data_IF_666769552760
#
_entry.id   IF_666769552760
#
_cell.length_a   1.000
_cell.length_b   1.000
_cell.length_c   1.000
_cell.angle_alpha   90.00
_cell.angle_beta   90.00
_cell.angle_gamma   90.00
#
_symmetry.space_group_name_H-M   'P 1'
#
loop_
_entity.id
_entity.type
_entity.pdbx_description
1 polymer ?
#
# COMPACT_ATOMS: atom_id res chain seq x y z
N UNK A 1 8.23 -5.64 9.37
CA UNK A 1 7.55 -6.75 9.02
C UNK A 1 6.23 -6.46 9.38
N UNK A 2 5.09 -6.33 8.50
CA UNK A 2 3.84 -6.05 8.08
C UNK A 2 3.20 -7.18 7.36
N UNK A 3 2.39 -8.34 8.14
CA UNK A 3 1.52 -8.86 7.06
C UNK A 3 -0.20 -8.77 7.31
N UNK A 4 -0.53 -8.74 6.06
CA UNK A 4 -2.34 -9.04 6.57
C UNK A 4 -3.01 -9.98 5.02
N UNK A 5 -3.76 -10.52 5.52
CA UNK A 5 -4.58 -11.33 4.28
C UNK A 5 -5.35 -9.90 3.62
N UNK A 6 -5.67 -9.85 2.71
CA UNK A 6 -6.77 -8.89 1.38
C UNK A 6 -7.53 -9.80 1.07
N UNK A 7 -8.60 -9.25 1.05
CA UNK A 7 -9.42 -9.57 -0.42
C UNK A 7 -9.93 -8.13 -0.92
N UNK A 8 -9.17 -8.22 -1.88
CA UNK A 8 -9.51 -6.99 -2.88
C UNK A 8 -10.90 -6.75 -3.34
N UNK A 9 -11.46 -5.77 -3.48
CA UNK A 9 -12.63 -5.40 -4.48
C UNK A 9 -12.28 -4.80 -5.38
N UNK A 10 -13.28 -4.41 -6.19
CA UNK A 10 -13.61 -3.36 -7.11
C UNK A 10 -14.18 -2.26 -7.27
N UNK A 11 -13.83 -0.74 -7.20
CA UNK A 11 -15.03 0.31 -7.80
C UNK A 11 -15.31 0.56 -8.60
N UNK A 12 -15.96 0.83 -9.60
CA UNK A 12 -16.31 1.14 -10.56
C UNK A 12 -16.14 2.71 -10.55
N UNK A 13 -16.61 3.65 -9.82
CA UNK A 13 -17.23 5.18 -10.03
C UNK A 13 -15.43 5.79 -9.90
N UNK A 14 -14.54 4.94 -9.09
CA UNK A 14 -13.10 5.24 -9.02
C UNK A 14 -12.11 4.70 -9.65
N UNK A 15 -12.42 3.57 -10.20
CA UNK A 15 -11.82 2.50 -11.09
C UNK A 15 -10.24 1.90 -10.00
N UNK A 16 -10.74 1.93 -8.81
CA UNK A 16 -9.97 1.26 -7.70
C UNK A 16 -10.07 -0.19 -7.60
N UNK A 17 -8.91 -0.79 -7.42
CA UNK A 17 -8.86 -2.38 -6.86
C UNK A 17 -7.72 -2.26 -6.07
N UNK A 18 -8.33 -3.14 -4.79
CA UNK A 18 -7.88 -3.31 -3.33
C UNK A 18 -8.98 -2.85 -2.13
N UNK A 19 -8.19 -2.27 -1.39
CA UNK A 19 -9.05 -1.92 0.03
C UNK A 19 -8.74 -0.46 0.58
N UNK A 20 -9.85 0.25 0.93
CA UNK A 20 -9.78 1.31 1.29
C UNK A 20 -10.58 1.36 2.69
N UNK A 21 -10.46 1.88 3.66
CA UNK A 21 -11.02 1.97 5.06
C UNK A 21 -11.99 2.96 5.14
N UNK A 22 -13.11 2.92 5.48
CA UNK A 22 -14.14 4.09 6.28
C UNK A 22 -13.48 5.16 6.92
N UNK A 23 -12.89 4.82 7.53
CA UNK A 23 -11.54 5.96 8.11
C UNK A 23 -10.37 6.66 7.19
N UNK A 24 -10.26 6.32 5.57
CA UNK A 24 -9.19 6.80 5.24
C UNK A 24 -9.35 8.71 5.17
N UNK A 25 -8.17 9.44 5.20
CA UNK A 25 -8.21 10.58 4.95
C UNK A 25 -7.65 11.10 3.42
N UNK A 26 -7.34 10.09 2.23
CA UNK A 26 -7.28 10.70 0.78
C UNK A 26 -8.48 10.01 0.33
N UNK A 27 -9.05 9.77 -0.95
CA UNK A 27 -10.02 9.23 -1.51
C UNK A 27 -11.41 9.24 -1.25
N UNK A 28 -11.75 10.38 -0.37
CA UNK A 28 -12.70 10.83 0.07
C UNK A 28 -14.13 10.81 -0.72
N UNK A 29 -14.30 10.45 -2.10
CA UNK A 29 -15.54 10.40 -2.92
C UNK A 29 -15.25 8.89 -2.77
N UNK A 30 -14.57 8.06 -2.58
CA UNK A 30 -14.43 6.53 -2.95
C UNK A 30 -15.31 5.92 -2.02
N UNK A 31 -16.02 5.12 -2.23
CA UNK A 31 -16.57 3.77 -1.10
C UNK A 31 -15.51 3.33 -0.25
N UNK A 32 -15.61 2.60 0.81
CA UNK A 32 -14.98 1.90 1.34
C UNK A 32 -14.94 0.64 0.90
N UNK A 33 -13.98 0.13 0.04
CA UNK A 33 -13.97 -1.41 -0.60
C UNK A 33 -13.48 -2.60 -0.15
N UNK A 34 -13.30 -3.56 0.02
CA UNK A 34 -12.49 -4.70 0.19
C UNK A 34 -12.11 -4.74 1.89
N UNK A 35 -11.46 -6.17 1.99
CA UNK A 35 -11.22 -6.50 3.44
C UNK A 35 -9.94 -6.65 3.69
N UNK A 36 -8.86 -5.92 4.90
CA UNK A 36 -7.67 -6.54 4.86
C UNK A 36 -7.79 -6.63 6.61
N UNK A 37 -7.09 -7.49 6.86
CA UNK A 37 -6.85 -8.09 8.21
C UNK A 37 -5.21 -8.30 8.55
N UNK A 38 -4.74 -7.75 9.71
CA UNK A 38 -3.59 -7.80 9.82
C UNK A 38 -3.40 -8.87 10.83
N UNK A 39 -2.22 -9.66 10.16
CA UNK A 39 -2.61 -11.24 11.02
C UNK A 39 -1.14 -11.29 11.96
N UNK A 40 -0.01 -10.45 11.34
CA UNK A 40 1.06 -10.16 12.08
C UNK A 40 1.63 -8.94 12.07
N UNK A 41 2.20 -8.11 13.06
CA UNK A 41 2.74 -6.73 12.95
C UNK A 41 3.79 -6.28 13.85
N UNK A 42 5.23 -6.18 12.76
CA UNK A 42 6.61 -5.74 13.66
C UNK A 42 6.69 -4.78 13.63
N UNK A 43 5.72 -3.85 12.97
CA UNK A 43 6.10 -1.77 12.98
C UNK A 43 5.46 -1.14 14.27
N UNK A 44 5.09 0.09 13.88
CA UNK A 44 4.48 0.95 14.91
C UNK A 44 3.45 1.33 13.71
N UNK A 45 3.02 0.54 12.70
CA UNK A 45 2.10 0.95 12.19
C UNK A 45 0.67 0.49 13.02
N UNK A 46 -0.46 0.86 12.94
CA UNK A 46 -1.74 0.76 13.76
C UNK A 46 -2.26 0.11 12.80
N UNK A 47 -2.86 1.06 11.99
CA UNK A 47 -3.78 0.66 10.89
C UNK A 47 -3.60 0.83 8.98
N UNK A 48 -3.53 -0.45 8.70
CA UNK A 48 -3.91 -0.13 7.36
C UNK A 48 -5.20 0.60 6.55
N UNK A 49 -5.05 2.34 6.41
CA UNK A 49 -6.08 2.88 5.86
C UNK A 49 -6.25 2.79 4.25
N UNK A 50 -5.56 2.48 3.57
CA UNK A 50 -5.51 2.39 1.86
C UNK A 50 -4.62 1.66 1.76
N UNK A 51 -4.80 0.41 0.61
CA UNK A 51 -3.90 -0.28 0.04
C UNK A 51 -4.56 -0.66 -1.49
N UNK A 52 -4.55 -0.08 -2.20
CA UNK A 52 -4.99 0.24 -3.60
C UNK A 52 -3.87 0.06 -5.12
N UNK A 53 -4.80 -0.57 -5.99
CA UNK A 53 -4.26 0.30 -7.59
C UNK A 53 -4.90 0.93 -8.42
N UNK A 54 -4.71 0.92 -9.61
CA UNK A 54 -5.48 1.42 -10.59
C UNK A 54 -4.87 0.91 -11.88
N UNK A 55 -6.19 0.75 -12.90
CA UNK A 55 -5.74 0.59 -14.65
C UNK A 55 -4.84 1.25 -14.79
N UNK A 56 -4.12 2.53 -14.81
CA UNK A 56 -3.18 2.44 -15.77
C UNK A 56 -3.12 4.19 -15.86
N UNK A 57 -2.05 4.11 -15.49
CA UNK A 57 -0.27 3.90 -15.06
C UNK A 57 -0.80 2.92 -13.43
N UNK A 58 -0.63 1.78 -13.34
CA UNK A 58 -0.79 1.23 -12.07
C UNK A 58 0.40 1.72 -11.08
N UNK A 59 0.01 2.71 -10.38
CA UNK A 59 0.83 2.64 -9.06
C UNK A 59 -0.23 1.89 -7.74
N UNK A 60 0.46 1.15 -6.45
CA UNK A 60 0.01 0.69 -5.55
C UNK A 60 0.40 2.22 -4.47
N UNK A 61 -0.85 2.76 -3.64
CA UNK A 61 -1.39 3.73 -2.68
C UNK A 61 -1.27 2.70 -1.91
N UNK A 62 -0.62 2.88 -0.61
CA UNK A 62 -0.29 2.36 1.11
C UNK A 62 0.25 3.68 1.81
N UNK A 63 -1.37 3.87 2.35
CA UNK A 63 -1.49 4.85 3.64
C UNK A 63 -2.05 3.92 4.87
N UNK A 64 -1.50 4.40 6.15
CA UNK A 64 -1.09 3.84 7.38
C UNK A 64 -1.61 4.91 8.80
N UNK A 65 -2.24 4.50 9.76
CA UNK A 65 -2.22 5.23 10.92
C UNK A 65 -1.43 4.59 12.02
N UNK A 66 -0.46 5.61 12.49
CA UNK A 66 0.37 5.12 13.72
C UNK A 66 -0.31 5.88 14.91
N UNK A 67 0.42 5.82 16.62
CA UNK A 67 0.20 6.48 17.51
C UNK A 67 1.70 7.76 16.91
N UNK A 68 0.92 8.90 17.78
CA UNK A 68 1.76 10.13 17.54
C UNK A 68 3.30 9.86 17.68
N UNK A 69 3.33 9.86 18.81
CA UNK A 69 5.35 9.22 19.35
C UNK A 69 5.65 8.62 18.42
N UNK A 70 5.15 7.54 17.58
CA UNK A 70 5.92 7.20 16.91
C UNK A 70 5.98 7.50 15.36
N UNK A 71 5.53 8.39 14.96
CA UNK A 71 5.46 9.49 13.79
C UNK A 71 6.84 9.40 13.08
N UNK A 72 8.16 9.23 13.86
CA UNK A 72 9.30 9.68 13.07
C UNK A 72 9.64 8.33 12.78
N UNK A 73 9.16 7.13 13.97
CA UNK A 73 9.88 5.81 13.18
C UNK A 73 8.97 5.30 11.90
N UNK A 74 8.01 5.73 11.98
CA UNK A 74 7.19 5.45 10.75
C UNK A 74 7.02 6.09 9.13
N UNK A 75 8.02 7.65 9.74
CA UNK A 75 8.29 8.44 8.59
C UNK A 75 9.65 7.66 8.28
N UNK A 76 10.25 7.36 8.78
CA UNK A 76 12.08 6.44 8.57
C UNK A 76 11.65 5.18 7.80
N UNK A 77 10.75 4.36 8.44
CA UNK A 77 10.12 3.44 7.92
C UNK A 77 9.69 3.24 6.13
N UNK A 78 9.20 4.18 6.45
CA UNK A 78 8.61 4.33 4.27
C UNK A 78 10.07 5.35 3.73
N UNK A 79 10.96 5.87 4.35
CA UNK A 79 12.11 5.97 3.49
C UNK A 79 13.17 4.94 2.81
N UNK A 80 12.51 3.36 3.38
CA UNK A 80 13.19 2.19 2.92
C UNK A 80 12.81 1.56 1.58
N UNK A 81 13.17 0.46 0.84
CA UNK A 81 13.03 -0.12 0.16
C UNK A 81 11.84 -0.71 0.60
N UNK A 82 10.24 -1.10 -0.29
CA UNK A 82 9.61 -2.35 0.21
C UNK A 82 9.49 -3.59 -0.51
N UNK A 83 10.03 -4.40 0.03
CA UNK A 83 10.28 -5.88 -0.65
C UNK A 83 8.41 -6.37 -0.25
N UNK A 84 7.47 -6.65 -0.84
CA UNK A 84 6.18 -7.60 -0.61
C UNK A 84 6.31 -8.95 -1.11
N UNK A 85 6.31 -9.99 -0.31
CA UNK A 85 6.19 -11.15 -0.30
C UNK A 85 4.29 -11.37 -0.98
N UNK A 86 3.99 -12.35 -2.05
CA UNK A 86 3.27 -13.15 -2.20
C UNK A 86 3.10 -14.34 -2.84
N UNK A 87 2.55 -15.53 -2.37
CA UNK A 87 3.06 -17.08 -3.00
C UNK A 87 4.51 -17.35 -3.02
N UNK A 88 5.26 -17.17 -2.19
CA UNK A 88 6.39 -17.20 -2.43
C UNK A 88 7.40 -16.46 -3.10
N UNK A 89 6.65 -15.57 -4.36
CA UNK A 89 7.62 -14.69 -4.80
C UNK A 89 7.51 -13.04 -4.13
N UNK A 90 8.80 -12.61 -4.31
CA UNK A 90 8.79 -11.39 -3.90
C UNK A 90 9.11 -10.25 -4.86
N UNK A 91 8.20 -9.14 -4.57
CA UNK A 91 8.19 -7.87 -5.17
C UNK A 91 8.85 -6.75 -4.85
N UNK A 92 9.99 -6.12 -5.58
CA UNK A 92 10.89 -4.86 -4.87
C UNK A 92 10.16 -3.80 -5.48
N UNK A 93 9.26 -2.66 -4.60
CA UNK A 93 8.49 -1.80 -5.04
C UNK A 93 9.27 -0.67 -4.89
N UNK A 94 10.86 -0.81 -4.56
CA UNK A 94 11.69 0.54 -3.87
C UNK A 94 11.55 1.26 -2.92
N UNK A 95 11.68 2.58 -3.00
CA UNK A 95 10.89 3.48 -2.59
C UNK A 95 9.65 4.71 -2.69
N UNK A 96 8.87 4.98 -2.15
CA UNK A 96 7.85 5.42 -2.77
C UNK A 96 7.86 7.03 -2.09
N UNK A 97 7.06 7.28 -3.24
CA UNK A 97 6.51 8.79 -3.22
C UNK A 97 6.11 9.22 -1.94
N UNK A 98 6.01 10.29 -1.15
CA UNK A 98 4.82 11.13 -0.24
C UNK A 98 3.67 11.71 -0.69
N UNK A 99 2.30 10.98 -0.18
CA UNK A 99 1.31 11.59 -0.39
C UNK A 99 0.77 12.82 0.62
N UNK A 100 1.00 13.95 0.38
CA UNK A 100 0.51 15.21 0.96
C UNK A 100 -0.47 15.08 1.71
N UNK A 101 -1.96 15.03 1.31
CA UNK A 101 -3.44 14.22 2.17
C UNK A 101 -3.33 13.78 3.17
N UNK A 102 -2.20 12.29 3.08
CA UNK A 102 -2.54 11.31 3.70
C UNK A 102 -1.42 11.51 4.82
N UNK A 103 -0.22 13.03 4.65
CA UNK A 103 0.42 13.29 6.00
C UNK A 103 0.04 13.69 7.00
N UNK A 104 0.25 13.94 8.64
CA UNK A 104 0.13 14.35 9.75
C UNK A 104 0.87 13.49 10.14
N UNK A 105 0.59 14.08 11.88
CA UNK A 105 1.32 13.35 13.12
C UNK A 105 0.74 12.28 13.26
N UNK A 106 -0.13 11.22 12.46
CA UNK A 106 -0.80 10.65 12.87
C UNK A 106 -0.99 9.54 12.09
N UNK A 107 -0.63 9.77 10.62
CA UNK A 107 -1.40 9.30 9.21
C UNK A 107 0.23 9.44 8.38
N UNK A 108 0.57 8.30 7.22
CA UNK A 108 1.81 8.96 6.57
C UNK A 108 0.52 7.75 5.25
N UNK A 109 1.00 8.58 4.29
CA UNK A 109 0.61 7.57 2.54
C UNK A 109 1.70 7.76 1.69
N UNK A 110 2.04 6.78 0.90
CA UNK A 110 3.31 6.45 0.01
C UNK A 110 2.42 5.86 -1.08
N UNK A 111 2.97 6.51 -2.21
CA UNK A 111 2.76 5.59 -3.74
C UNK A 111 3.89 5.54 -4.21
N UNK A 112 3.62 4.19 -4.43
CA UNK A 112 4.85 3.04 -4.97
C UNK A 112 4.62 3.23 -6.75
N UNK A 113 5.43 3.14 -7.64
CA UNK A 113 5.42 3.12 -8.96
C UNK A 113 5.00 4.41 -9.58
N UNK A 114 4.56 5.55 -8.61
CA UNK A 114 4.43 6.97 -9.40
C UNK A 114 5.19 8.10 -10.19
N UNK A 115 4.39 8.78 -10.91
CA UNK A 115 5.32 9.54 -11.91
C UNK A 115 6.09 8.64 -12.75
N UNK A 116 5.84 7.61 -12.60
CA UNK A 116 6.80 6.35 -13.91
C UNK A 116 7.95 7.15 -14.70
N UNK A 117 8.94 7.31 -13.97
CA UNK A 117 9.80 7.53 -14.40
C UNK A 117 11.03 6.58 -15.15
N UNK A 118 11.26 6.89 -16.60
CA UNK A 118 11.45 6.05 -17.66
C UNK A 118 12.22 4.94 -17.33
N UNK A 119 13.08 4.75 -16.23
CA UNK A 119 14.16 3.88 -15.98
C UNK A 119 13.76 3.69 -14.97
N UNK A 120 12.94 3.29 -13.91
CA UNK A 120 12.18 3.13 -12.65
C UNK A 120 12.50 1.46 -12.64
N UNK A 121 13.30 1.29 -12.08
CA UNK A 121 13.54 -0.45 -12.18
C UNK A 121 12.64 -1.30 -11.13
N UNK A 122 11.76 -0.75 -10.33
CA UNK A 122 10.94 -1.24 -10.20
C UNK A 122 9.32 -1.41 -10.60
N UNK A 123 9.58 -0.59 -11.66
CA UNK A 123 8.04 -0.70 -12.33
C UNK A 123 7.34 -2.12 -12.92
N UNK A 124 8.26 -3.06 -13.07
CA UNK A 124 8.05 -4.45 -13.55
C UNK A 124 7.10 -4.53 -12.31
N UNK A 125 7.93 -4.97 -11.14
CA UNK A 125 7.69 -5.53 -9.83
C UNK A 125 6.18 -4.74 -9.52
N UNK A 126 5.80 -3.88 -9.67
CA UNK A 126 4.77 -2.85 -9.33
C UNK A 126 3.71 -3.42 -10.03
N UNK A 127 3.99 -3.51 -11.44
CA UNK A 127 2.96 -4.00 -12.22
C UNK A 127 2.81 -5.41 -12.43
N UNK A 128 3.47 -6.30 -11.74
CA UNK A 128 3.06 -7.64 -11.31
C UNK A 128 2.19 -8.14 -9.86
N UNK A 129 2.42 -6.77 -9.36
CA UNK A 129 1.57 -6.86 -8.25
C UNK A 129 0.57 -5.94 -8.15
N UNK A 130 0.28 -5.03 -8.82
CA UNK A 130 -0.90 -4.54 -8.85
C UNK A 130 -2.03 -5.40 -9.78
N UNK A 131 -1.37 -6.57 -10.41
CA UNK A 131 -2.25 -7.39 -11.35
C UNK A 131 -2.69 -8.37 -10.37
N UNK A 132 -2.03 -8.89 -9.44
CA UNK A 132 -2.46 -9.67 -8.05
C UNK A 132 -3.79 -8.73 -7.49
N UNK A 133 -3.21 -7.57 -7.07
CA UNK A 133 -4.30 -6.59 -6.20
C UNK A 133 -5.71 -6.97 -7.48
N UNK A 134 -5.58 -6.94 -8.69
CA UNK A 134 -6.64 -7.19 -9.39
C UNK A 134 -7.43 -8.10 -9.72
N UNK A 135 -6.82 -9.24 -8.58
CA UNK A 135 -7.84 -10.54 -8.52
C UNK A 135 -8.66 -9.90 -7.73
N UNK A 136 -10.38 -9.87 -8.26
CA UNK A 136 -11.06 -9.46 -6.79
C UNK A 136 -11.25 -11.04 -6.45
N UNK A 137 -11.88 -10.96 -5.03
CA UNK A 137 -13.08 -11.69 -4.27
C UNK A 137 -11.94 -13.15 -3.83
N UNK A 138 -10.54 -13.14 -4.22
CA UNK A 138 -9.83 -14.11 -3.75
C UNK A 138 -9.10 -13.61 -2.75
N UNK A 139 -9.16 -13.96 -1.22
CA UNK A 139 -8.20 -13.83 -0.26
C UNK A 139 -6.68 -14.22 -0.12
N UNK A 140 -5.82 -13.29 -0.51
CA UNK A 140 -4.34 -13.26 -0.56
C UNK A 140 -3.62 -12.99 0.49
N UNK A 141 -2.37 -13.49 1.28
CA UNK A 141 -1.66 -13.14 2.36
C UNK A 141 -0.29 -12.10 2.01
N UNK A 142 -0.20 -10.90 2.03
CA UNK A 142 0.77 -10.09 1.62
C UNK A 142 2.08 -9.83 2.70
N UNK A 143 3.20 -10.07 2.64
CA UNK A 143 3.77 -9.70 3.34
C UNK A 143 4.78 -8.63 3.21
N UNK A 144 4.79 -7.50 3.91
CA UNK A 144 5.32 -6.03 3.70
C UNK A 144 6.66 -6.24 4.65
N UNK A 145 8.04 -6.23 4.12
CA UNK A 145 9.11 -5.88 4.62
C UNK A 145 10.37 -4.51 3.75
N UNK A 146 10.25 -4.07 4.67
CA UNK A 146 10.79 -2.43 4.80
C UNK A 146 12.52 -2.78 5.15
N UNK A 147 13.56 -2.67 4.28
CA UNK A 147 14.78 -3.20 4.49
C UNK A 147 15.94 -1.61 3.57
N UNK A 148 16.74 -1.59 4.31
CA UNK A 148 17.35 -0.83 3.07
C UNK A 148 18.40 -1.53 1.91
N UNK A 149 18.46 -0.47 0.93
CA UNK A 149 19.17 -1.45 -0.62
C UNK A 149 20.17 -1.99 -0.24
#
# INVERSE_FOLDING_TARGET
>A
MLVFDLKPEFDEKVRYYGYLSENKISDSDAAPIGTLTITQNKTDIKNTLIFHTVENPGYIHFSVSFDEVNSQKVKELFKKNLYVKVDNITYNLGTGSEMSPDITNSTHGILYNHHNPPNNPHKVDAEKLGRIIKQTGVTTRFYLNWSDA
#
